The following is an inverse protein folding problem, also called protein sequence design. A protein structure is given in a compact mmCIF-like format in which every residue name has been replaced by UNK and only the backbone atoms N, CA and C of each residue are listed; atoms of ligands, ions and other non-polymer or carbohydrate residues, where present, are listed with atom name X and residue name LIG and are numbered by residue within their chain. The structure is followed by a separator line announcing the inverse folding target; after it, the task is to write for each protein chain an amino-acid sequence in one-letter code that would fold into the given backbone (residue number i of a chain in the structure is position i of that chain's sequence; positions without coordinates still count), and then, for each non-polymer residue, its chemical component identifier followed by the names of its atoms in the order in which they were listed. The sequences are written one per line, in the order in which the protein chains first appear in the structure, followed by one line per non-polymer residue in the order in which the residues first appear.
data_IF_392805371791
#
_entry.id   IF_392805371791
#
_cell.length_a   1.000
_cell.length_b   1.000
_cell.length_c   1.000
_cell.angle_alpha   90.00
_cell.angle_beta   90.00
_cell.angle_gamma   90.00
#
_symmetry.space_group_name_H-M   'P 1'
#
loop_
_entity.id
_entity.type
_entity.pdbx_description
1 polymer ?
#
# COMPACT_ATOMS: atom_id res chain seq x y z
N UNK A 1 4.86 -18.61 -22.86
CA UNK A 1 4.04 -16.93 -22.29
C UNK A 1 5.46 -15.96 -22.45
N UNK A 2 5.62 -15.17 -23.60
CA UNK A 2 6.54 -14.15 -23.35
C UNK A 2 6.65 -13.26 -21.95
N UNK A 3 7.92 -12.18 -22.06
CA UNK A 3 7.58 -11.61 -20.85
C UNK A 3 6.57 -10.12 -20.77
N UNK A 4 6.44 -9.84 -22.43
CA UNK A 4 5.04 -9.20 -22.84
C UNK A 4 3.65 -9.84 -21.75
N UNK A 5 3.30 -10.92 -22.49
CA UNK A 5 2.24 -12.05 -22.29
C UNK A 5 1.82 -11.83 -20.82
N UNK A 6 2.96 -12.20 -19.96
CA UNK A 6 3.01 -12.50 -18.55
C UNK A 6 3.12 -10.91 -17.78
N UNK A 7 3.33 -9.89 -17.93
CA UNK A 7 3.01 -8.50 -18.05
C UNK A 7 1.88 -7.85 -18.09
N UNK A 8 1.17 -8.18 -19.15
CA UNK A 8 -0.34 -8.49 -19.33
C UNK A 8 -1.12 -8.83 -18.54
N UNK A 9 -0.76 -10.36 -18.52
CA UNK A 9 -1.35 -11.10 -17.20
C UNK A 9 -1.37 -9.93 -15.74
N UNK A 10 -0.49 -9.79 -15.26
CA UNK A 10 -0.04 -9.12 -14.34
C UNK A 10 -1.10 -7.92 -13.96
N UNK A 11 -1.14 -6.97 -14.99
CA UNK A 11 -1.70 -5.70 -15.77
C UNK A 11 -2.85 -6.20 -15.48
N UNK A 12 -3.38 -7.03 -16.12
CA UNK A 12 -4.84 -7.53 -15.65
C UNK A 12 -5.66 -8.39 -14.44
N UNK A 13 -4.48 -8.48 -13.96
CA UNK A 13 -5.20 -9.16 -12.30
C UNK A 13 -4.87 -8.24 -11.21
N UNK A 14 -4.19 -7.04 -11.63
CA UNK A 14 -3.79 -5.78 -10.84
C UNK A 14 -4.44 -4.93 -11.34
N UNK A 15 -5.73 -4.48 -12.17
CA UNK A 15 -6.23 -3.69 -12.54
C UNK A 15 -7.79 -4.54 -12.27
N UNK A 16 -8.06 -5.45 -12.12
CA UNK A 16 -9.16 -5.90 -11.75
C UNK A 16 -9.31 -6.30 -10.32
N UNK A 17 -8.33 -6.47 -9.78
CA UNK A 17 -8.13 -6.21 -8.27
C UNK A 17 -8.35 -4.95 -7.47
N UNK A 18 -7.82 -3.90 -8.39
CA UNK A 18 -7.90 -2.35 -7.76
C UNK A 18 -9.78 -2.05 -8.40
N UNK A 19 -9.83 -2.55 -8.96
CA UNK A 19 -11.16 -1.76 -9.49
C UNK A 19 -12.78 -2.60 -8.73
N UNK A 20 -12.36 -3.89 -8.89
CA UNK A 20 -13.50 -4.64 -7.80
C UNK A 20 -13.30 -4.01 -6.27
N UNK A 21 -12.37 -3.83 -5.99
CA UNK A 21 -12.42 -2.62 -5.02
C UNK A 21 -13.13 -1.24 -4.42
N UNK A 22 -13.13 -0.96 -5.13
CA UNK A 22 -14.29 0.04 -6.02
C UNK A 22 -16.28 0.26 -6.08
N UNK A 23 -16.50 -1.12 -5.34
CA UNK A 23 -17.42 -1.90 -5.38
C UNK A 23 -18.39 -1.71 -6.66
N UNK A 24 -19.70 -1.94 -6.82
CA UNK A 24 -20.70 -1.78 -7.60
C UNK A 24 -21.22 -3.15 -8.21
N UNK A 25 -21.76 -3.48 -9.49
CA UNK A 25 -22.65 -4.38 -10.22
C UNK A 25 -21.36 -5.23 -10.66
N UNK A 26 -20.20 -4.75 -10.85
CA UNK A 26 -19.22 -5.17 -11.70
C UNK A 26 -18.43 -6.25 -11.17
N UNK A 27 -18.26 -5.83 -10.05
CA UNK A 27 -17.08 -6.55 -8.69
C UNK A 27 -17.30 -7.94 -8.71
N UNK A 28 -18.29 -8.95 -8.43
CA UNK A 28 -18.17 -10.07 -8.63
C UNK A 28 -17.01 -10.65 -10.40
N UNK A 29 -17.64 -10.36 -11.13
CA UNK A 29 -16.82 -10.43 -12.13
C UNK A 29 -15.05 -9.82 -12.35
N UNK A 30 -15.21 -8.60 -11.71
CA UNK A 30 -13.80 -8.44 -11.65
C UNK A 30 -12.72 -9.22 -10.99
N UNK A 31 -13.60 -10.13 -9.52
CA UNK A 31 -13.23 -10.71 -8.56
C UNK A 31 -12.37 -12.34 -9.58
N UNK A 32 -13.81 -12.46 -9.82
CA UNK A 32 -13.09 -14.30 -11.37
C UNK A 32 -12.07 -13.69 -12.15
N UNK A 33 -12.24 -12.60 -12.35
CA UNK A 33 -10.98 -12.30 -13.71
C UNK A 33 -9.75 -11.88 -12.49
N UNK A 34 -9.76 -11.24 -11.31
CA UNK A 34 -8.43 -11.21 -11.12
C UNK A 34 -7.95 -12.64 -10.70
N UNK A 35 -8.56 -13.56 -9.79
CA UNK A 35 -8.55 -14.72 -9.45
C UNK A 35 -8.00 -16.23 -10.77
N UNK A 36 -8.59 -15.53 -11.44
CA UNK A 36 -8.71 -16.08 -12.88
C UNK A 36 -7.06 -16.04 -13.76
N UNK A 37 -6.72 -14.57 -13.59
CA UNK A 37 -5.32 -14.05 -13.95
C UNK A 37 -4.10 -14.13 -12.68
N UNK A 38 -4.62 -14.60 -11.92
CA UNK A 38 -3.47 -15.38 -10.82
C UNK A 38 -2.96 -16.23 -10.79
N UNK A 39 -4.12 -17.27 -10.61
CA UNK A 39 -4.05 -18.48 -11.57
C UNK A 39 -3.08 -18.97 -12.54
N UNK A 40 -3.14 -18.24 -13.66
CA UNK A 40 -2.44 -18.10 -14.91
C UNK A 40 -1.23 -17.92 -14.40
N UNK A 41 -0.63 -16.49 -13.68
CA UNK A 41 0.40 -16.00 -13.44
C UNK A 41 0.86 -17.06 -12.19
N UNK A 42 0.88 -17.97 -11.56
CA UNK A 42 0.94 -18.75 -10.54
C UNK A 42 1.36 -19.81 -11.59
N UNK A 43 0.98 -20.87 -12.13
CA UNK A 43 1.13 -21.56 -13.11
C UNK A 43 2.34 -21.22 -14.10
N UNK A 44 2.59 -20.20 -14.75
CA UNK A 44 3.88 -19.55 -14.94
C UNK A 44 4.66 -19.56 -14.59
N UNK A 45 4.47 -19.18 -13.29
CA UNK A 45 5.90 -19.17 -12.38
C UNK A 45 6.51 -20.47 -11.90
N UNK A 46 5.77 -21.76 -11.47
CA UNK A 46 5.51 -23.36 -11.76
C UNK A 46 6.49 -23.46 -12.32
N UNK A 47 5.64 -23.52 -14.15
CA UNK A 47 6.69 -23.81 -15.32
C UNK A 47 7.96 -23.10 -15.46
N UNK A 48 7.95 -22.03 -15.24
CA UNK A 48 9.51 -21.39 -15.19
C UNK A 48 10.08 -22.20 -13.54
N UNK A 49 10.28 -23.10 -12.54
CA UNK A 49 10.73 -23.09 -11.83
C UNK A 49 11.06 -22.16 -11.08
N UNK A 50 9.95 -20.70 -10.71
CA UNK A 50 10.25 -19.86 -10.31
C UNK A 50 9.39 -20.23 -8.42
N UNK A 51 9.14 -20.75 -8.29
CA UNK A 51 8.45 -21.62 -7.05
C UNK A 51 9.29 -22.68 -6.66
N UNK A 52 10.13 -22.15 -5.48
CA UNK A 52 10.66 -23.31 -4.86
C UNK A 52 10.00 -23.69 -3.22
N UNK A 53 10.52 -24.41 -2.48
CA UNK A 53 10.09 -24.85 -1.31
C UNK A 53 9.57 -23.70 -0.54
N UNK A 54 10.68 -22.90 -0.32
CA UNK A 54 10.40 -21.78 0.34
C UNK A 54 8.79 -20.99 0.10
N UNK A 55 8.75 -21.04 -1.02
CA UNK A 55 7.32 -20.44 -1.13
C UNK A 55 6.22 -20.92 -1.11
N UNK A 56 6.15 -22.37 -1.33
CA UNK A 56 5.39 -22.95 -0.91
C UNK A 56 5.09 -23.03 0.59
N UNK A 57 6.31 -23.41 1.58
CA UNK A 57 6.25 -23.38 2.79
C UNK A 57 5.32 -21.79 3.43
N UNK A 58 5.84 -20.88 2.53
CA UNK A 58 5.22 -19.55 2.96
C UNK A 58 3.55 -19.08 2.86
N UNK A 59 3.78 -20.35 1.56
CA UNK A 59 1.88 -20.09 0.87
C UNK A 59 1.14 -20.95 2.13
N UNK A 60 1.36 -22.08 2.06
CA UNK A 60 0.77 -22.93 3.53
C UNK A 60 0.55 -22.34 4.86
N UNK A 61 1.54 -21.64 5.36
CA UNK A 61 1.76 -20.99 6.20
C UNK A 61 0.53 -19.82 6.17
N UNK A 62 0.36 -19.04 5.41
CA UNK A 62 -0.63 -18.26 4.71
C UNK A 62 -1.75 -18.75 4.59
N UNK A 63 -2.53 -19.59 4.33
CA UNK A 63 -3.43 -20.64 4.33
C UNK A 63 -3.48 -21.07 5.73
N UNK A 64 -2.95 -21.79 6.27
CA UNK A 64 -3.36 -21.86 7.70
C UNK A 64 -3.48 -21.40 8.60
N UNK A 65 -2.84 -19.66 8.95
CA UNK A 65 -2.57 -18.54 9.36
C UNK A 65 -4.71 -18.17 9.24
N UNK A 66 -4.49 -18.29 7.53
CA UNK A 66 -5.93 -17.60 7.51
C UNK A 66 -6.98 -18.53 7.61
N UNK A 67 -7.09 -19.71 7.58
CA UNK A 67 -7.37 -20.85 8.26
C UNK A 67 -8.00 -20.60 9.28
N UNK A 68 -7.28 -20.26 10.24
CA UNK A 68 -7.10 -20.14 11.76
C UNK A 68 -8.22 -19.35 12.06
N UNK A 69 -7.68 -17.92 11.53
CA UNK A 69 -8.60 -16.55 11.47
C UNK A 69 -10.15 -16.89 11.33
N UNK A 70 -10.37 -17.16 10.15
CA UNK A 70 -11.71 -17.50 9.20
C UNK A 70 -12.64 -18.92 10.21
N UNK A 71 -12.01 -19.87 10.49
CA UNK A 71 -12.82 -20.81 11.65
C UNK A 71 -12.57 -20.78 13.02
N UNK A 72 -11.76 -20.30 13.58
CA UNK A 72 -11.16 -20.09 15.23
C UNK A 72 -11.71 -18.60 15.29
N UNK A 73 -10.83 -17.93 14.91
CA UNK A 73 -11.89 -16.17 15.19
C UNK A 73 -12.97 -15.84 14.92
N UNK A 74 -13.81 -16.45 13.56
CA UNK A 74 -14.93 -15.96 12.72
C UNK A 74 -14.70 -14.86 12.77
N UNK A 75 -13.43 -14.04 12.08
CA UNK A 75 -13.19 -12.29 11.59
C UNK A 75 -13.22 -12.60 10.28
N UNK A 76 -13.19 -13.56 9.29
CA UNK A 76 -12.87 -13.22 7.82
C UNK A 76 -14.13 -13.97 7.09
N UNK A 77 -14.62 -13.38 5.84
CA UNK A 77 -15.21 -14.02 5.13
C UNK A 77 -14.19 -14.11 3.90
N UNK A 78 -14.94 -15.40 2.93
CA UNK A 78 -14.36 -16.21 1.90
C UNK A 78 -13.72 -14.90 0.78
N UNK A 79 -14.31 -13.84 0.69
CA UNK A 79 -13.72 -12.82 -0.23
C UNK A 79 -12.11 -12.32 0.50
N UNK A 80 -12.48 -12.35 1.75
CA UNK A 80 -11.22 -11.61 1.95
C UNK A 80 -9.91 -12.60 2.13
N UNK A 81 -10.15 -14.15 2.13
CA UNK A 81 -8.70 -15.24 1.47
C UNK A 81 -9.10 -15.07 -0.01
N UNK A 82 -9.77 -14.84 -0.58
CA UNK A 82 -9.37 -14.56 -2.32
C UNK A 82 -8.44 -13.89 -2.42
N UNK A 83 -8.90 -12.30 -2.01
CA UNK A 83 -8.25 -10.93 -1.94
C UNK A 83 -6.59 -11.40 -1.67
N UNK A 84 -6.73 -11.98 -0.66
CA UNK A 84 -5.30 -12.47 -0.41
C UNK A 84 -4.71 -13.19 -0.68
N UNK A 85 -5.04 -14.09 -1.44
CA UNK A 85 -4.20 -14.71 -2.02
C UNK A 85 -3.89 -14.17 -3.63
N UNK A 86 -4.94 -13.34 -3.92
CA UNK A 86 -4.29 -12.53 -5.12
C UNK A 86 -3.22 -11.72 -5.16
N UNK A 87 -2.81 -11.09 -3.49
CA UNK A 87 -2.42 -10.23 -3.64
C UNK A 87 -0.37 -10.75 -3.18
N UNK A 88 -0.88 -12.38 -2.26
CA UNK A 88 -0.01 -13.02 -2.50
C UNK A 88 0.89 -13.30 -4.22
N UNK A 89 0.38 -13.43 -4.66
CA UNK A 89 0.39 -13.95 -6.46
C UNK A 89 1.21 -12.74 -6.77
N UNK A 90 0.72 -11.60 -6.81
CA UNK A 90 1.19 -10.18 -7.17
C UNK A 90 2.42 -10.07 -6.62
N UNK A 91 2.51 -10.42 -5.40
CA UNK A 91 3.87 -9.75 -4.93
C UNK A 91 5.02 -10.62 -4.86
N UNK A 92 4.71 -12.11 -4.95
CA UNK A 92 5.53 -12.82 -5.61
C UNK A 92 6.32 -12.81 -7.00
N UNK A 93 5.23 -12.57 -7.87
CA UNK A 93 5.50 -12.28 -9.54
C UNK A 93 6.22 -10.66 -9.24
N UNK A 94 6.38 -10.01 -8.70
CA UNK A 94 6.96 -8.78 -8.28
C UNK A 94 8.42 -8.67 -8.12
N UNK A 95 9.14 -9.92 -6.96
CA UNK A 95 10.05 -10.45 -6.85
C UNK A 95 10.89 -11.34 -7.58
N UNK A 96 9.79 -12.19 -8.73
CA UNK A 96 10.26 -13.26 -9.08
C UNK A 96 10.21 -13.19 -11.10
N UNK A 97 9.70 -12.03 -11.54
CA UNK A 97 9.42 -11.84 -12.79
C UNK A 97 9.85 -10.17 -13.02
N UNK A 98 9.53 -10.34 -14.17
CA UNK A 98 10.36 -8.50 -14.67
C UNK A 98 8.29 -7.60 -15.15
N UNK A 99 7.92 -7.59 -14.62
CA UNK A 99 7.11 -6.39 -15.16
C UNK A 99 7.74 -5.28 -16.17
N UNK A 100 7.39 -5.35 -17.62
CA UNK A 100 7.74 -4.57 -18.63
C UNK A 100 7.80 -2.97 -18.03
N UNK A 101 8.75 -2.24 -17.92
CA UNK A 101 8.27 -0.85 -17.45
C UNK A 101 7.27 -0.01 -18.31
N UNK A 102 6.86 -0.31 -20.39
CA UNK A 102 5.62 0.55 -20.61
C UNK A 102 4.76 -0.09 -19.57
N UNK A 103 4.07 -1.55 -19.74
CA UNK A 103 2.93 -1.94 -19.10
C UNK A 103 2.52 -1.37 -17.28
N UNK A 104 4.17 -1.69 -16.63
CA UNK A 104 3.99 -0.74 -15.33
C UNK A 104 3.76 0.76 -15.44
N UNK A 105 4.36 1.90 -16.40
CA UNK A 105 3.14 3.18 -16.95
C UNK A 105 2.30 2.97 -16.87
N UNK A 106 1.90 2.42 -18.04
CA UNK A 106 0.40 2.29 -18.42
C UNK A 106 -0.57 1.93 -17.13
N UNK A 107 -0.65 1.03 -15.93
CA UNK A 107 -0.96 0.35 -14.82
C UNK A 107 -0.83 2.30 -13.92
N UNK A 108 0.41 2.44 -13.60
CA UNK A 108 0.47 3.99 -13.52
C UNK A 108 -0.54 4.65 -13.49
N UNK A 109 -0.57 5.19 -14.74
CA UNK A 109 -1.47 6.37 -15.51
C UNK A 109 -3.26 6.40 -15.55
N UNK A 110 -3.43 4.46 -15.66
CA UNK A 110 -4.91 4.50 -16.04
C UNK A 110 -5.42 4.46 -14.42
N UNK A 111 -4.45 4.30 -13.05
CA UNK A 111 -5.02 4.12 -11.83
C UNK A 111 -5.24 5.46 -11.27
N UNK A 112 -3.78 6.70 -11.99
CA UNK A 112 -4.27 7.94 -11.27
C UNK A 112 -5.21 8.76 -12.16
N UNK A 113 -5.59 8.22 -13.42
CA UNK A 113 -6.70 9.05 -13.81
C UNK A 113 -7.81 8.65 -13.60
N UNK A 114 -8.17 6.63 -13.49
CA UNK A 114 -8.96 6.59 -12.62
C UNK A 114 -9.71 7.10 -11.45
N UNK A 115 -8.78 6.87 -10.32
CA UNK A 115 -8.65 7.50 -9.03
C UNK A 115 -9.23 9.40 -9.26
N UNK A 116 -9.02 10.02 -10.05
CA UNK A 116 -9.29 11.53 -10.51
C UNK A 116 -10.07 11.72 -11.20
N UNK A 117 -10.95 11.09 -12.05
CA UNK A 117 -11.96 11.10 -12.71
C UNK A 117 -13.34 10.45 -11.80
N UNK A 118 -13.26 9.29 -11.45
CA UNK A 118 -13.80 8.87 -10.07
C UNK A 118 -14.23 9.81 -9.38
N UNK A 119 -13.30 10.50 -8.17
CA UNK A 119 -13.21 11.93 -7.66
C UNK A 119 -14.44 13.06 -8.37
N UNK A 120 -13.95 12.91 -9.55
CA UNK A 120 -14.55 14.22 -10.11
C UNK A 120 -16.37 13.92 -10.43
N UNK A 121 -16.80 12.68 -10.69
CA UNK A 121 -17.61 12.61 -11.13
C UNK A 121 -19.18 12.58 -9.80
N UNK A 122 -18.41 11.48 -8.53
CA UNK A 122 -19.37 11.83 -7.34
C UNK A 122 -19.12 13.27 -6.59
N UNK A 123 -19.36 13.95 -5.96
CA UNK A 123 -18.80 14.50 -4.40
C UNK A 123 -19.32 14.24 -3.38
N UNK A 124 -20.34 12.66 -3.51
CA UNK A 124 -20.33 11.83 -1.98
C UNK A 124 -19.71 10.65 -2.66
N UNK A 125 -18.06 10.87 -2.19
CA UNK A 125 -17.03 9.96 -2.22
C UNK A 125 -17.40 8.44 -1.58
N UNK A 126 -18.87 8.56 -0.58
CA UNK A 126 -19.05 7.33 -0.18
C UNK A 126 -20.20 6.19 -1.43
N UNK A 127 -20.07 7.16 -2.53
CA UNK A 127 -21.07 6.08 -3.53
C UNK A 127 -20.19 5.48 -4.06
N UNK A 128 -18.85 6.08 -3.99
CA UNK A 128 -17.59 5.66 -5.14
C UNK A 128 -16.76 4.62 -4.71
N UNK A 129 -16.33 5.04 -2.95
CA UNK A 129 -15.79 4.24 -2.05
C UNK A 129 -16.69 3.73 -0.71
N UNK A 130 -18.14 2.77 -1.04
CA UNK A 130 -19.01 2.53 0.33
C UNK A 130 -18.32 2.29 1.68
N UNK A 131 -17.03 1.28 1.31
CA UNK A 131 -16.17 1.08 3.18
C UNK A 131 -15.17 1.79 2.78
N UNK A 132 -14.25 2.58 1.94
CA UNK A 132 -13.20 3.16 1.62
C UNK A 132 -12.91 4.31 2.27
N UNK A 133 -14.17 5.41 1.35
CA UNK A 133 -14.01 7.04 1.23
C UNK A 133 -12.43 7.16 0.48
N UNK A 134 -12.56 8.90 0.45
CA UNK A 134 -11.72 9.60 -0.53
C UNK A 134 -9.90 9.38 -0.13
N UNK A 135 -9.40 9.25 0.67
CA UNK A 135 -8.45 8.63 1.51
C UNK A 135 -7.78 7.99 0.73
N UNK A 136 -8.45 6.86 -0.16
CA UNK A 136 -7.85 5.45 -0.67
C UNK A 136 -7.01 5.90 -1.99
N UNK A 137 -8.31 6.50 -3.02
CA UNK A 137 -7.27 7.12 -3.89
C UNK A 137 -5.59 7.81 -3.94
N UNK A 138 -5.00 8.13 -2.75
CA UNK A 138 -3.62 8.76 -3.10
C UNK A 138 -2.97 7.33 -2.43
N UNK A 139 -3.67 6.22 -1.93
CA UNK A 139 -3.55 5.01 -1.66
C UNK A 139 -3.02 3.96 -2.64
N UNK A 140 -4.55 3.95 -3.88
CA UNK A 140 -3.89 3.59 -5.16
C UNK A 140 -2.46 3.78 -5.52
N UNK A 141 -2.43 4.70 -6.01
CA UNK A 141 -1.72 5.58 -6.92
C UNK A 141 -0.29 5.50 -6.09
N UNK A 142 0.20 5.38 -4.68
CA UNK A 142 1.32 5.32 -3.76
C UNK A 142 1.75 3.50 -4.29
N UNK A 143 0.46 2.82 -4.49
CA UNK A 143 0.67 1.40 -4.38
C UNK A 143 1.33 1.09 -6.16
N UNK A 144 0.73 1.85 -7.54
CA UNK A 144 0.65 1.89 -8.34
C UNK A 144 2.48 2.29 -8.87
N UNK A 145 2.67 3.67 -7.78
CA UNK A 145 4.38 4.51 -8.01
C UNK A 145 5.41 2.87 -7.72
N UNK A 146 4.99 2.24 -6.62
CA UNK A 146 5.56 1.36 -6.22
C UNK A 146 6.03 0.55 -7.11
N UNK A 147 4.71 -0.21 -8.33
CA UNK A 147 4.94 -0.93 -9.42
C UNK A 147 5.96 -0.57 -9.98
N UNK A 148 5.50 0.52 -10.57
CA UNK A 148 6.27 1.40 -11.37
C UNK A 148 7.97 1.85 -11.33
N UNK A 149 8.11 2.02 -9.99
CA UNK A 149 9.68 1.84 -9.13
C UNK A 149 10.47 0.89 -9.37
N UNK A 150 9.28 -0.24 -9.12
CA UNK A 150 10.10 -2.06 -9.00
C UNK A 150 10.39 -1.83 -10.75
N UNK A 151 10.17 -1.89 -11.84
CA UNK A 151 9.63 -1.96 -12.94
C UNK A 151 11.07 -0.87 -13.53
N UNK A 152 10.85 -0.14 -13.41
CA UNK A 152 12.06 1.32 -13.52
C UNK A 152 13.34 1.20 -13.15
N UNK A 153 13.71 0.58 -12.27
CA UNK A 153 14.77 0.79 -11.07
C UNK A 153 15.35 -0.42 -10.96
N UNK A 154 15.00 -1.14 -11.82
CA UNK A 154 15.42 -3.14 -11.58
C UNK A 154 16.56 -3.49 -12.22
N UNK A 155 17.03 -2.09 -13.45
CA UNK A 155 18.65 -1.87 -14.38
C UNK A 155 19.76 -1.73 -13.49
N UNK A 156 19.24 -0.75 -13.25
CA UNK A 156 20.42 0.95 -13.05
C UNK A 156 20.21 1.15 -11.74
N UNK A 157 19.04 1.37 -11.00
CA UNK A 157 18.91 1.75 -9.68
C UNK A 157 18.86 3.36 -9.73
N UNK A 158 18.61 3.94 -10.94
CA UNK A 158 18.67 5.65 -11.13
C UNK A 158 17.26 6.06 -11.35
N UNK A 159 17.24 7.01 -10.60
CA UNK A 159 15.62 7.81 -10.84
C UNK A 159 15.32 9.16 -12.03
N UNK A 160 14.49 8.58 -12.93
CA UNK A 160 14.41 9.54 -14.25
C UNK A 160 13.31 10.65 -13.62
N UNK A 161 13.67 11.54 -14.68
CA UNK A 161 12.28 12.87 -14.43
C UNK A 161 11.00 12.15 -14.58
N UNK A 162 10.74 11.33 -15.44
CA UNK A 162 9.74 10.36 -15.23
C UNK A 162 9.07 10.19 -13.91
N UNK A 163 9.92 9.76 -12.98
CA UNK A 163 9.42 8.47 -11.63
C UNK A 163 9.32 9.50 -10.64
N UNK A 164 10.39 11.27 -10.84
CA UNK A 164 10.01 12.29 -9.77
C UNK A 164 8.63 12.86 -10.10
N UNK A 165 8.20 12.90 -11.55
CA UNK A 165 7.02 13.15 -11.64
C UNK A 165 5.80 12.61 -11.48
N UNK A 166 6.15 10.88 -11.30
CA UNK A 166 4.78 10.05 -11.22
C UNK A 166 4.98 10.56 -9.71
N UNK A 167 5.99 10.64 -8.58
CA UNK A 167 5.94 10.64 -7.13
C UNK A 167 5.34 12.03 -7.20
N UNK A 168 5.60 13.32 -8.09
CA UNK A 168 4.52 14.35 -7.69
C UNK A 168 2.93 14.41 -7.99
N UNK A 169 2.61 13.47 -9.33
CA UNK A 169 1.57 13.34 -9.76
C UNK A 169 0.20 12.61 -8.69
N UNK A 170 1.46 11.41 -7.89
CA UNK A 170 0.36 10.83 -6.62
C UNK A 170 0.25 12.03 -5.47
N UNK A 171 1.05 12.68 -5.54
CA UNK A 171 1.08 13.91 -3.98
C UNK A 171 0.25 15.06 -4.41
N UNK A 172 -0.07 15.22 -6.05
CA UNK A 172 -1.09 16.54 -6.63
C UNK A 172 -2.67 15.22 -6.65
N UNK A 173 -2.64 14.56 -6.78
CA UNK A 173 -4.19 13.82 -6.26
C UNK A 173 -4.75 13.28 -5.22
N UNK A 174 -3.40 13.41 -4.42
CA UNK A 174 -3.38 13.39 -2.78
C UNK A 174 -4.28 14.51 -2.71
N UNK A 175 -3.65 15.54 -2.81
CA UNK A 175 -4.14 17.12 -2.52
C UNK A 175 -5.56 17.04 -3.05
N UNK A 176 -5.63 17.01 -4.45
CA UNK A 176 -7.13 17.31 -4.88
C UNK A 176 -7.94 16.34 -4.46
N UNK A 177 -7.77 14.99 -3.94
CA UNK A 177 -8.79 14.22 -3.35
C UNK A 177 -9.11 14.63 -2.17
N UNK A 178 -8.23 15.55 -1.28
CA UNK A 178 -8.22 16.11 0.19
C UNK A 178 -7.81 14.94 0.95
N UNK A 179 -7.07 14.04 0.83
CA UNK A 179 -6.65 12.55 1.47
C UNK A 179 -5.02 13.37 2.36
N UNK A 180 -5.47 13.14 3.33
CA UNK A 180 -5.31 13.96 4.60
C UNK A 180 -3.81 12.67 4.64
N UNK A 181 -3.76 11.57 5.39
CA UNK A 181 -2.94 10.47 5.24
C UNK A 181 -2.41 10.01 4.17
N UNK A 182 -2.44 10.18 3.22
CA UNK A 182 -1.96 9.96 1.75
C UNK A 182 -1.46 11.13 1.31
N UNK A 183 -1.52 12.47 1.60
CA UNK A 183 -0.93 13.52 1.47
C UNK A 183 0.65 13.74 2.35
N UNK A 184 0.69 12.99 3.48
CA UNK A 184 1.41 13.01 3.83
C UNK A 184 2.49 11.91 3.69
N UNK A 185 2.06 10.86 3.25
CA UNK A 185 2.72 10.15 2.92
C UNK A 185 3.80 10.07 1.00
N UNK A 186 2.31 11.26 0.42
CA UNK A 186 2.90 10.83 -0.76
C UNK A 186 4.17 12.17 -0.73
N UNK A 187 3.88 13.44 -0.07
CA UNK A 187 5.17 14.14 0.24
C UNK A 187 6.09 13.48 1.05
N UNK A 188 6.16 12.86 1.76
CA UNK A 188 7.00 11.71 2.20
C UNK A 188 8.24 11.06 0.98
N UNK A 189 6.93 10.63 0.18
CA UNK A 189 7.42 9.51 -0.87
C UNK A 189 8.39 10.53 -1.97
N UNK A 190 7.53 11.57 -2.13
CA UNK A 190 8.95 13.03 -2.93
C UNK A 190 9.51 12.95 -2.59
N UNK A 191 10.07 13.34 -1.48
CA UNK A 191 11.21 14.14 -0.42
C UNK A 191 12.22 13.29 -0.65
N UNK A 192 11.85 11.76 -0.20
CA UNK A 192 12.78 10.86 -0.10
C UNK A 192 12.95 10.55 -1.48
N UNK A 193 12.41 10.04 -2.88
CA UNK A 193 12.29 9.71 -4.02
C UNK A 193 13.65 10.93 -4.73
N UNK A 194 14.15 12.25 -4.05
CA UNK A 194 14.48 13.02 -4.26
C UNK A 194 16.03 12.82 -3.87
N UNK A 195 16.01 12.89 -2.55
CA UNK A 195 17.26 12.27 -1.94
C UNK A 195 17.80 11.40 -2.81
N UNK A 196 17.16 10.35 -3.31
CA UNK A 196 17.88 9.06 -3.56
C UNK A 196 17.93 9.45 -5.23
N UNK A 197 17.41 10.61 -5.92
CA UNK A 197 18.01 11.01 -7.01
C UNK A 197 19.22 11.38 -7.11
N UNK A 198 19.36 12.53 -5.68
CA UNK A 198 20.88 12.96 -5.50
C UNK A 198 21.75 11.93 -5.49
N UNK A 199 21.71 11.00 -4.18
CA UNK A 199 22.65 10.06 -4.39
C UNK A 199 23.10 9.29 -5.97
N UNK A 200 21.81 8.65 -6.51
CA UNK A 200 21.96 7.74 -7.62
C UNK A 200 22.74 8.26 -8.89
N UNK A 201 22.19 9.80 -9.14
CA UNK A 201 22.59 10.32 -10.13
C UNK A 201 23.91 10.86 -9.92
N UNK A 202 24.66 10.70 -10.81
CA UNK A 202 26.14 11.48 -11.04
C UNK A 202 25.63 12.37 -12.05
N UNK A 203 26.22 13.73 -11.67
CA UNK A 203 25.95 14.83 -12.38
C UNK A 203 24.55 15.72 -12.12
N UNK A 204 23.25 15.42 -11.38
CA UNK A 204 22.39 16.28 -11.44
C UNK A 204 22.74 17.38 -11.54
N UNK A 205 22.13 18.30 -12.59
CA UNK A 205 22.67 19.79 -12.73
C UNK A 205 22.19 20.52 -11.75
N UNK A 206 22.57 21.86 -11.55
CA UNK A 206 21.98 22.65 -10.48
C UNK A 206 20.58 23.18 -10.55
N UNK A 207 19.90 22.96 -12.04
CA UNK A 207 18.94 23.21 -12.35
C UNK A 207 17.88 22.18 -11.99
N UNK A 208 18.19 20.92 -11.99
CA UNK A 208 17.19 19.91 -11.80
C UNK A 208 17.33 19.59 -9.99
N UNK A 209 18.06 20.23 -9.34
CA UNK A 209 18.45 20.16 -8.26
C UNK A 209 17.60 21.72 -7.63
N UNK A 210 17.65 22.37 -8.37
CA UNK A 210 16.62 23.74 -7.84
C UNK A 210 15.35 23.67 -8.28
N UNK A 211 14.73 22.47 -9.44
CA UNK A 211 13.21 22.56 -9.43
C UNK A 211 12.75 21.91 -8.74
N UNK A 212 13.74 20.56 -7.98
CA UNK A 212 13.21 19.65 -7.36
C UNK A 212 13.06 20.57 -6.04
N UNK A 213 14.12 21.12 -5.32
CA UNK A 213 14.25 21.48 -4.46
C UNK A 213 13.15 22.82 -4.37
N UNK A 214 12.70 23.61 -5.22
CA UNK A 214 12.00 24.59 -5.13
C UNK A 214 10.72 23.90 -5.02
N UNK A 215 10.15 22.56 -5.27
CA UNK A 215 8.57 21.78 -5.48
C UNK A 215 8.83 21.45 -4.24
N UNK A 216 9.86 20.72 -3.55
CA UNK A 216 9.78 20.39 -1.92
C UNK A 216 9.70 21.49 -0.84
N UNK A 217 10.21 22.67 -1.51
CA UNK A 217 9.91 23.80 -0.46
C UNK A 217 8.79 24.20 -0.60
N UNK A 218 8.34 24.30 -2.15
CA UNK A 218 7.01 24.49 -2.28
C UNK A 218 5.94 23.99 -1.38
N UNK A 219 5.82 22.92 -1.32
CA UNK A 219 5.19 21.47 -0.66
C UNK A 219 5.27 21.98 0.84
N UNK A 220 6.98 21.98 1.32
CA UNK A 220 6.70 22.29 2.46
C UNK A 220 6.45 23.46 3.09
N UNK A 221 6.38 24.69 2.80
CA UNK A 221 5.93 26.16 2.61
C UNK A 221 4.25 25.91 2.82
N UNK A 222 3.97 25.39 1.84
CA UNK A 222 2.44 24.96 2.07
C UNK A 222 2.09 24.41 2.55
N UNK A 223 2.86 22.91 3.94
CA UNK A 223 2.45 22.48 4.55
C UNK A 223 2.58 23.08 5.63
N UNK A 224 3.46 24.26 5.81
CA UNK A 224 3.74 24.86 7.01
C UNK A 224 2.88 26.29 6.80
N UNK A 225 2.41 26.77 5.71
CA UNK A 225 1.42 27.82 5.90
C UNK A 225 0.59 26.94 6.29
N UNK A 226 -0.11 25.88 5.71
CA UNK A 226 -1.46 25.21 6.54
C UNK A 226 -1.08 24.90 8.02
N UNK A 227 -0.17 24.93 8.49
CA UNK A 227 0.07 24.94 10.15
C UNK A 227 0.00 26.16 10.62
N UNK A 228 0.04 27.01 10.52
CA UNK A 228 0.64 28.19 11.04
C UNK A 228 -0.87 28.81 10.94
N UNK A 229 -1.55 29.04 9.20
CA UNK A 229 -2.70 30.06 8.86
C UNK A 229 -4.08 28.79 8.99
N UNK A 230 -4.63 28.82 10.09
CA UNK A 230 -5.72 27.32 10.27
C UNK A 230 -7.13 28.08 9.05
N UNK A 231 -7.19 29.97 9.15
CA UNK A 231 -8.27 30.27 8.13
C UNK A 231 -7.77 29.89 7.05
N UNK A 232 -6.20 30.18 6.19
CA UNK A 232 -5.97 29.35 4.64
C UNK A 232 -6.19 28.12 4.73
N UNK A 233 -5.53 27.07 5.50
CA UNK A 233 -6.63 25.92 5.65
C UNK A 233 -7.97 25.52 5.51
N UNK A 234 -8.88 26.42 6.42
CA UNK A 234 -10.03 26.28 6.32
C UNK A 234 -10.92 26.85 4.77
N UNK A 235 -10.24 28.09 4.31
CA UNK A 235 -10.79 28.87 2.46
C UNK A 235 -10.23 27.31 1.76
N UNK A 236 -8.75 27.07 1.71
CA UNK A 236 -8.50 26.46 0.88
C UNK A 236 -9.19 24.59 0.83
N UNK A 237 -9.40 24.17 2.20
CA UNK A 237 -9.94 22.99 2.20
C UNK A 237 -10.56 23.03 3.55
N UNK A 238 -11.91 23.48 3.35
CA UNK A 238 -12.19 23.15 4.51
C UNK A 238 -13.18 22.06 5.27
N UNK A 239 -12.25 20.81 4.96
CA UNK A 239 -12.37 19.92 5.75
C UNK A 239 -11.18 20.06 7.49
N UNK A 240 -10.31 20.44 6.60
CA UNK A 240 -9.28 20.40 7.73
C UNK A 240 -9.54 21.19 8.91
N UNK A 241 -10.21 22.14 8.98
CA UNK A 241 -10.71 22.70 9.89
C UNK A 241 -11.75 22.73 10.08
N UNK A 242 -12.53 22.03 9.47
CA UNK A 242 -14.10 21.70 9.70
C UNK A 242 -14.17 20.70 11.47
N UNK A 243 -15.25 20.54 11.84
CA UNK A 243 -15.59 20.80 13.33
C UNK A 243 -15.49 18.82 13.07
N UNK A 244 -15.71 18.25 11.91
CA UNK A 244 -15.89 17.02 11.97
C UNK A 244 -14.83 16.36 11.64
N UNK A 245 -13.76 16.94 11.14
CA UNK A 245 -12.13 16.76 11.42
C UNK A 245 -11.66 16.16 12.49
N UNK A 246 -11.53 17.46 13.48
CA UNK A 246 -11.07 17.49 14.88
C UNK A 246 -11.74 16.02 15.61
N UNK A 247 -13.23 16.08 15.51
CA UNK A 247 -14.22 14.68 15.92
C UNK A 247 -13.41 13.68 15.28
N UNK A 248 -13.40 13.60 14.07
CA UNK A 248 -12.53 12.43 13.87
C UNK A 248 -11.04 12.21 13.88
N UNK A 249 -10.56 13.16 14.25
CA UNK A 249 -9.34 12.53 14.91
C UNK A 249 -9.25 12.24 16.67
N UNK A 250 -9.98 13.15 17.20
CA UNK A 250 -10.36 12.38 18.46
C UNK A 250 -10.96 11.09 18.50
N UNK A 251 -11.73 10.62 17.99
CA UNK A 251 -12.23 9.34 17.50
C UNK A 251 -11.01 8.43 17.39
N UNK A 252 -10.05 8.43 16.52
CA UNK A 252 -9.40 7.73 16.09
C UNK A 252 -8.32 7.47 17.84
N UNK A 253 -7.94 8.86 18.30
CA UNK A 253 -7.04 9.02 19.41
C UNK A 253 -7.84 8.16 20.78
N UNK A 254 -8.80 8.27 21.01
CA UNK A 254 -9.80 7.17 21.71
C UNK A 254 -9.73 5.90 21.46
N UNK A 255 -10.05 5.32 19.93
CA UNK A 255 -10.34 4.09 19.42
C UNK A 255 -8.78 3.67 19.92
N UNK A 256 -7.72 3.94 19.50
CA UNK A 256 -6.57 3.58 19.70
C UNK A 256 -6.29 3.72 21.36
N UNK A 257 -6.25 4.78 22.27
CA UNK A 257 -6.43 4.79 23.34
C UNK A 257 -6.70 3.43 24.05
N UNK A 258 -7.87 3.07 23.91
CA UNK A 258 -9.06 1.83 24.66
C UNK A 258 -8.46 0.71 24.13
N UNK A 259 -8.30 0.75 22.93
CA UNK A 259 -8.01 -0.81 22.25
C UNK A 259 -6.64 -0.88 23.06
N UNK A 260 -5.49 -0.26 23.12
CA UNK A 260 -4.43 -0.24 23.91
C UNK A 260 -4.48 -0.72 25.48
N UNK A 261 -5.60 -0.20 26.10
CA UNK A 261 -5.80 -0.14 27.25
C UNK A 261 -6.43 -1.83 27.65
N UNK A 262 -7.13 -1.99 27.10
CA UNK A 262 -7.80 -3.57 27.04
C UNK A 262 -6.79 -4.61 26.80
N UNK A 263 -6.04 -4.55 25.92
CA UNK A 263 -5.08 -5.36 25.71
C UNK A 263 -3.88 -5.26 26.43
N UNK A 264 -3.18 -3.85 26.81
CA UNK A 264 -2.40 -4.05 28.00
C UNK A 264 -2.89 -4.62 29.33
N UNK A 265 -3.99 -4.33 29.54
CA UNK A 265 -4.42 -4.76 31.06
C UNK A 265 -5.00 -6.54 30.59
N UNK A 266 -4.87 -6.79 30.19
CA UNK A 266 -5.06 -8.31 29.70
C UNK A 266 -3.93 -9.36 28.74
N UNK A 267 -3.00 -9.75 29.83
CA UNK A 267 -1.76 -10.96 28.70
C UNK A 267 -2.32 -11.60 27.77
N UNK A 268 -3.09 -12.36 27.95
CA UNK A 268 -3.80 -13.34 26.38
C UNK A 268 -4.41 -12.26 25.55
N UNK A 269 -4.82 -11.16 25.45
CA UNK A 269 -5.01 -10.36 24.46
C UNK A 269 -4.02 -9.70 24.25
N UNK A 270 -2.75 -9.47 24.95
CA UNK A 270 -1.44 -8.69 24.25
C UNK A 270 -0.53 -10.06 23.32
N UNK A 271 -1.01 -11.11 23.85
CA UNK A 271 -0.17 -12.01 22.88
C UNK A 271 -0.91 -12.46 21.85
N UNK A 272 -2.03 -12.71 22.03
CA UNK A 272 -2.75 -13.61 20.71
C UNK A 272 -3.89 -12.25 20.19
N UNK A 273 -4.07 -11.08 20.69
CA UNK A 273 -4.53 -10.46 19.82
C UNK A 273 -5.90 -10.45 20.55
N UNK A 274 -7.37 -9.04 19.92
CA UNK A 274 -8.42 -9.44 20.72
C UNK A 274 -9.57 -8.59 19.69
N UNK A 275 -10.57 -9.49 19.66
CA UNK A 275 -11.54 -8.66 18.55
C UNK A 275 -11.90 -7.14 19.07
N UNK A 276 -11.42 -6.49 18.81
CA UNK A 276 -11.99 -4.68 18.97
C UNK A 276 -13.60 -4.52 19.15
N UNK A 277 -14.21 -5.92 18.57
CA UNK A 277 -15.79 -5.32 19.01
C UNK A 277 -16.09 -5.91 20.47
N UNK A 278 -15.61 -7.00 21.07
CA UNK A 278 -15.70 -7.02 22.10
C UNK A 278 -15.01 -5.81 22.99
N UNK A 279 -14.81 -4.56 22.94
CA UNK A 279 -14.39 -3.34 23.76
C UNK A 279 -15.62 -3.11 24.01
N UNK A 280 -16.29 -2.57 24.81
CA UNK A 280 -17.90 -1.83 24.89
C UNK A 280 -17.69 -0.20 25.10
N UNK A 281 -17.18 0.28 23.66
CA UNK A 281 -17.25 1.44 23.53
C UNK A 281 -17.92 2.02 22.15
N UNK A 282 -18.69 3.06 22.37
CA UNK A 282 -19.62 3.43 21.09
C UNK A 282 -18.74 3.59 19.92
N UNK A 283 -18.17 4.22 19.96
CA UNK A 283 -17.04 4.34 19.26
C UNK A 283 -16.45 3.49 18.68
N UNK A 284 -16.08 2.14 19.05
CA UNK A 284 -15.03 0.71 18.57
C UNK A 284 -16.52 -0.16 17.81
N UNK A 285 -17.59 0.14 18.28
CA UNK A 285 -19.23 -0.33 17.98
C UNK A 285 -19.30 0.29 16.50
N UNK A 286 -19.64 1.77 16.61
CA UNK A 286 -19.92 2.36 15.16
C UNK A 286 -18.92 2.26 14.15
N UNK A 287 -17.66 1.70 14.42
CA UNK A 287 -16.51 1.38 13.14
C UNK A 287 -16.62 0.05 13.41
N UNK A 288 -17.61 -0.90 13.59
CA UNK A 288 -17.46 -2.43 13.39
C UNK A 288 -16.52 -2.95 13.58
N UNK A 289 -15.48 -2.34 14.84
CA UNK A 289 -14.41 -3.06 14.89
C UNK A 289 -13.30 -2.53 14.24
N UNK A 290 -13.40 -1.58 13.50
CA UNK A 290 -12.12 -0.62 12.63
C UNK A 290 -11.37 0.29 13.56
N UNK A 291 -10.13 -0.42 13.52
CA UNK A 291 -9.32 0.20 14.31
C UNK A 291 -8.88 1.21 13.36
N UNK A 292 -8.65 1.84 12.30
CA UNK A 292 -7.89 2.74 11.44
C UNK A 292 -6.66 2.97 11.48
N UNK A 293 -6.21 1.90 11.83
CA UNK A 293 -4.26 1.29 11.54
C UNK A 293 -4.26 -0.25 11.43
N UNK A 294 -3.61 0.04 10.44
CA UNK A 294 -3.10 -1.31 10.08
C UNK A 294 -2.36 -2.38 10.90
N UNK A 295 -1.61 -1.53 12.01
CA UNK A 295 -0.60 -1.76 12.91
C UNK A 295 -1.67 -2.48 13.98
N UNK A 296 -2.59 -2.03 14.25
CA UNK A 296 -3.28 -2.54 15.72
C UNK A 296 -4.00 -3.41 14.86
N UNK A 297 -4.62 -3.67 13.63
CA UNK A 297 -5.63 -4.37 13.15
C UNK A 297 -4.81 -5.62 12.72
N UNK A 298 -3.59 -5.29 12.48
CA UNK A 298 -3.20 -6.82 12.42
C UNK A 298 -2.70 -7.15 14.03
N UNK A 299 -2.07 -6.41 14.61
CA UNK A 299 -2.26 -6.71 15.86
C UNK A 299 -3.44 -7.67 16.63
N UNK A 300 -4.81 -7.03 16.56
CA UNK A 300 -6.23 -7.50 16.80
C UNK A 300 -6.47 -8.93 16.11
N UNK A 301 -5.96 -9.19 14.86
CA UNK A 301 -6.15 -9.84 14.43
C UNK A 301 -5.25 -11.77 14.77
N UNK A 302 -3.82 -11.03 14.66
CA UNK A 302 -2.56 -12.14 14.54
C UNK A 302 -1.85 -11.81 15.95
N UNK A 303 -2.04 -11.42 17.29
CA UNK A 303 -1.51 -10.77 18.03
C UNK A 303 -0.03 -10.39 17.85
N UNK A 304 0.38 -10.14 19.00
CA UNK A 304 1.91 -9.47 19.15
C UNK A 304 2.86 -10.28 18.48
N UNK A 305 3.05 -11.75 18.49
CA UNK A 305 3.89 -12.44 17.33
C UNK A 305 3.33 -12.39 15.45
N UNK A 306 2.46 -12.20 15.06
CA UNK A 306 1.69 -11.58 13.91
C UNK A 306 1.76 -10.05 13.74
N UNK A 307 2.12 -9.44 14.75
CA UNK A 307 2.49 -8.00 15.03
C UNK A 307 4.16 -8.07 14.79
N UNK A 308 5.05 -8.75 15.42
CA UNK A 308 6.39 -8.62 15.01
C UNK A 308 7.02 -9.45 13.58
N UNK A 309 6.10 -10.46 13.14
CA UNK A 309 6.62 -10.51 11.85
C UNK A 309 6.21 -9.41 11.01
N UNK A 310 4.90 -9.13 10.60
CA UNK A 310 5.06 -7.42 9.96
C UNK A 310 5.94 -6.70 9.88
N UNK A 311 6.43 -6.05 11.42
CA UNK A 311 7.30 -5.17 11.85
C UNK A 311 9.02 -5.64 11.19
N UNK A 312 8.63 -6.76 11.61
CA UNK A 312 10.14 -7.30 10.98
C UNK A 312 10.38 -7.65 9.11
N UNK A 313 9.25 -8.23 9.20
CA UNK A 313 9.42 -8.32 7.63
C UNK A 313 9.50 -6.78 6.51
N UNK A 314 9.07 -5.90 7.32
CA UNK A 314 9.03 -4.74 6.41
C UNK A 314 10.36 -4.23 7.05
N UNK A 315 11.14 -4.03 8.18
CA UNK A 315 12.61 -3.94 8.58
C UNK A 315 13.43 -4.44 7.75
N UNK A 316 13.81 -5.74 7.62
CA UNK A 316 14.53 -6.74 6.88
C UNK A 316 14.52 -6.41 5.36
N UNK A 317 13.09 -6.30 5.12
CA UNK A 317 12.85 -6.26 3.35
C UNK A 317 12.96 -4.55 3.25
N UNK A 318 13.06 -3.49 3.79
CA UNK A 318 13.23 -2.39 3.53
C UNK A 318 14.88 -2.35 3.62
N UNK A 319 15.60 -2.82 4.79
CA UNK A 319 17.06 -2.84 4.94
C UNK A 319 17.62 -3.57 3.94
N UNK A 320 17.00 -4.59 2.66
CA UNK A 320 17.90 -5.50 2.22
C UNK A 320 17.32 -4.41 0.64
N UNK A 321 16.14 -4.21 0.18
CA UNK A 321 15.95 -3.04 -0.70
C UNK A 321 17.00 -2.00 -1.03
N UNK A 322 17.50 -1.54 0.41
CA UNK A 322 18.41 -0.89 0.51
C UNK A 322 19.50 -0.78 0.49
N UNK A 323 20.16 -2.04 0.59
CA UNK A 323 21.82 -2.86 0.76
C UNK A 323 21.88 -3.41 -1.04
N UNK A 324 20.82 -3.57 -1.34
CA UNK A 324 20.71 -4.48 -3.27
C UNK A 324 20.81 -3.49 -4.24
N UNK A 325 20.39 -1.68 -3.58
CA UNK A 325 20.57 -0.73 -4.32
C UNK A 325 19.41 -0.20 -4.83
N UNK A 326 18.13 -1.03 -4.64
CA UNK A 326 16.82 -0.98 -4.67
C UNK A 326 16.20 0.67 -4.34
N UNK A 327 16.55 1.05 -3.98
CA UNK A 327 16.36 2.30 -3.30
C UNK A 327 15.34 3.56 -3.46
N UNK A 328 14.77 3.50 -4.41
CA UNK A 328 13.90 3.87 -4.81
C UNK A 328 12.58 3.15 -4.58
N UNK A 329 12.60 1.77 -4.52
CA UNK A 329 11.63 1.23 -4.51
C UNK A 329 11.85 0.75 -2.84
N UNK A 330 12.71 0.79 -2.28
CA UNK A 330 13.13 0.97 -0.92
C UNK A 330 12.36 1.86 -0.10
N UNK A 331 12.11 3.62 -0.87
CA UNK A 331 11.38 4.83 -0.20
C UNK A 331 10.12 4.42 -0.42
N UNK A 332 9.62 4.05 -1.68
CA UNK A 332 8.10 3.69 -1.79
C UNK A 332 7.16 3.17 -1.36
N UNK A 333 8.07 1.73 -0.57
CA UNK A 333 7.86 1.16 0.06
C UNK A 333 7.29 1.59 1.98
N UNK A 334 8.34 2.23 2.12
CA UNK A 334 8.50 3.17 3.56
C UNK A 334 7.45 3.95 3.12
N UNK A 335 6.67 4.65 2.29
CA UNK A 335 5.94 5.45 2.03
C UNK A 335 4.81 4.59 2.62
N UNK A 336 4.10 3.68 2.18
CA UNK A 336 3.30 2.49 1.80
C UNK A 336 3.24 2.10 3.41
N UNK A 337 3.95 2.11 4.34
CA UNK A 337 4.06 0.94 5.21
C UNK A 337 3.80 2.73 6.43
N UNK A 338 4.38 3.71 6.46
CA UNK A 338 4.33 4.93 6.73
C UNK A 338 2.51 5.29 6.92
N UNK A 339 1.91 5.52 5.52
CA UNK A 339 0.60 5.58 5.61
C UNK A 339 -0.65 4.56 5.95
N UNK A 340 0.16 3.45 6.22
CA UNK A 340 -0.34 2.06 7.15
C UNK A 340 -1.09 2.57 8.67
N UNK A 341 0.30 3.22 9.02
CA UNK A 341 -0.16 3.82 10.65
C UNK A 341 -1.60 4.58 10.52
N UNK A 342 -2.26 5.35 9.59
CA UNK A 342 -3.46 6.36 9.22
C UNK A 342 -4.78 4.98 8.67
N UNK A 343 -5.30 4.07 8.19
CA UNK A 343 -5.63 3.34 7.89
C UNK A 343 -5.75 1.99 8.34
N UNK A 344 -6.84 0.97 8.08
CA UNK A 344 -6.49 -0.39 7.88
C UNK A 344 -6.66 -0.90 6.21
N UNK A 345 -5.66 -0.71 5.99
CA UNK A 345 -4.96 -1.31 4.08
C UNK A 345 -4.25 -2.29 4.49
N UNK A 346 -3.66 -3.31 5.34
CA UNK A 346 -3.22 -4.20 5.80
C UNK A 346 -4.27 -5.24 6.09
N UNK A 347 -4.22 -6.53 5.91
CA UNK A 347 -5.00 -7.82 6.33
C UNK A 347 -6.16 -7.88 5.82
N UNK A 348 -6.31 -7.99 4.35
CA UNK A 348 -7.33 -8.26 3.51
C UNK A 348 -7.57 -7.21 2.96
N UNK A 349 -6.33 -5.95 2.72
CA UNK A 349 -6.43 -4.81 2.03
C UNK A 349 -5.13 -4.83 1.19
N UNK A 350 -5.25 -3.61 0.40
CA UNK A 350 -5.04 -3.14 -1.04
C UNK A 350 -3.19 -3.17 -0.66
N UNK A 351 -2.68 -3.03 0.33
CA UNK A 351 -1.26 -3.34 0.90
C UNK A 351 -0.45 -4.72 1.00
N UNK A 352 -1.40 -5.50 1.11
CA UNK A 352 -1.06 -6.89 1.32
C UNK A 352 -0.12 -7.09 0.43
N UNK A 353 -0.22 -6.51 -1.11
CA UNK A 353 1.20 -6.78 -2.01
C UNK A 353 2.19 -6.01 -1.87
N UNK A 354 2.22 -4.77 -1.43
CA UNK A 354 3.38 -4.58 -0.54
C UNK A 354 3.93 -5.30 0.71
N UNK A 355 3.29 -5.92 1.48
CA UNK A 355 3.74 -7.25 2.33
C UNK A 355 4.40 -8.13 1.85
N UNK A 356 3.56 -9.09 0.88
CA UNK A 356 4.22 -10.20 0.28
C UNK A 356 5.56 -9.86 -0.88
N UNK A 357 5.26 -8.51 -1.37
CA UNK A 357 6.45 -8.25 -1.84
C UNK A 357 7.66 -8.36 -1.17
N UNK A 358 8.00 -7.67 0.06
CA UNK A 358 8.89 -7.40 1.06
C UNK A 358 9.28 -8.94 1.55
N UNK A 359 7.86 -9.45 2.04
CA UNK A 359 7.86 -10.79 2.74
C UNK A 359 9.06 -12.02 1.82
N UNK A 360 8.37 -11.58 0.44
CA UNK A 360 9.48 -12.95 -0.59
C UNK A 360 10.53 -12.19 -0.80
N UNK A 361 11.03 -11.03 -0.94
CA UNK A 361 12.51 -10.03 -1.03
C UNK A 361 13.38 -10.62 0.41
N UNK A 362 12.87 -10.48 1.28
CA UNK A 362 13.41 -11.41 2.81
C UNK A 362 13.82 -12.85 2.70
N UNK A 363 12.81 -13.82 2.09
CA UNK A 363 12.60 -14.91 2.05
C UNK A 363 13.35 -15.80 1.08
N UNK A 364 13.63 -15.07 -0.20
CA UNK A 364 14.21 -15.55 -1.13
C UNK A 364 15.37 -15.28 -1.27
N UNK A 365 15.80 -14.50 -0.84
CA UNK A 365 17.39 -13.99 -0.31
C UNK A 365 18.33 -14.97 -0.33
N UNK A 366 19.00 -15.99 -1.12
CA UNK A 366 20.13 -16.51 -1.31
C UNK A 366 20.11 -17.05 -2.38
N UNK A 367 19.49 -16.97 -3.56
CA UNK A 367 19.40 -17.60 -5.31
C UNK A 367 19.86 -16.83 -6.19
N UNK A 368 19.87 -15.12 -6.44
CA UNK A 368 19.78 -14.31 -6.91
C UNK A 368 19.41 -12.68 -6.61
N UNK A 369 21.03 -12.24 -6.84
CA UNK A 369 20.42 -10.59 -7.19
C UNK A 369 18.75 -10.60 -7.74
N UNK A 370 17.88 -9.64 -7.40
CA UNK A 370 16.83 -9.17 -8.25
C UNK A 370 16.76 -9.43 -10.12
N UNK A 371 16.68 -11.17 -10.43
CA UNK A 371 17.44 -11.09 -11.78
C UNK A 371 17.74 -9.94 -12.52
N UNK A 372 18.47 -9.41 -13.18
CA UNK A 372 18.97 -8.53 -14.28
C UNK A 372 19.23 -9.79 -15.61
N UNK A 373 18.02 -10.55 -15.89
CA UNK A 373 17.94 -11.29 -16.87
C UNK A 373 18.48 -10.08 -18.28
N UNK A 374 19.36 -10.72 -19.11
CA UNK A 374 20.30 -10.41 -20.02
C UNK A 374 19.03 -10.11 -21.29
#
# INVERSE_FOLDING_TARGET
MSDLASSLCFAACYLSMIFQLLGGSWQPALRVSAIVFAVILLAYMVGKGLVGTKVIIAGLALVSFTLVDAFVIGSKDLPALMQMYIMFVLGLYLVRCNVLVVVARVIFWIVLASMAYLYSISPNHYEIFPTQGRNFCGAYALLAFMVLAIAATRKDGRVTNELMASAIACLALSVYTVGRGSILACALLVALVFVVRLKNNKGVTSRALSVSMVVIVAVASFFLAMLVDGDLANQLFGRFGSVSAGRSDEARSMLYGDYLSAVLSNRDALLFGMDPRRIVNATIIATGGNLHCSYLQWHANFGLAGLLVLVGTVALGLRRLWIDGNQVVCVAAAAVFVRAMTDTMLVGGIWDIAFFFLLFTVILHGGSKLRSSQ
#
